data_IF_377449108275
#
_entry.id   IF_377449108275
#
_cell.length_a   1.000
_cell.length_b   1.000
_cell.length_c   1.000
_cell.angle_alpha   90.00
_cell.angle_beta   90.00
_cell.angle_gamma   90.00
#
_symmetry.space_group_name_H-M   'P 1'
#
loop_
_entity.id
_entity.type
_entity.pdbx_description
1 polymer ?
#
# COMPACT_ATOMS: atom_id res chain seq x y z
N UNK A 1 0.66 -50.87 -30.25
CA UNK A 1 -0.12 -50.57 -31.61
C UNK A 1 -1.57 -50.13 -30.99
N UNK A 2 -1.99 -49.10 -31.10
CA UNK A 2 -3.61 -48.51 -31.27
C UNK A 2 -3.59 -47.48 -32.15
N UNK A 3 -4.04 -47.44 -33.24
CA UNK A 3 -4.92 -46.93 -34.30
C UNK A 3 -5.15 -45.59 -34.15
N UNK A 4 -4.34 -44.77 -35.22
CA UNK A 4 -4.74 -43.08 -35.21
C UNK A 4 -5.66 -42.90 -36.02
N UNK A 5 -7.00 -42.16 -36.48
CA UNK A 5 -8.12 -41.91 -37.30
C UNK A 5 -7.41 -40.61 -37.92
N UNK A 6 -6.85 -40.14 -38.39
CA UNK A 6 -6.71 -38.43 -38.75
C UNK A 6 -7.64 -38.49 -40.02
N UNK A 7 -8.62 -37.65 -39.97
CA UNK A 7 -9.37 -37.19 -40.88
C UNK A 7 -9.13 -35.64 -41.84
N UNK A 8 -8.23 -35.72 -42.48
CA UNK A 8 -8.21 -34.17 -43.47
C UNK A 8 -9.52 -34.09 -44.37
N UNK A 9 -10.44 -32.89 -44.05
CA UNK A 9 -10.85 -32.35 -44.91
C UNK A 9 -10.40 -30.88 -45.25
N UNK A 10 -10.20 -30.61 -46.42
CA UNK A 10 -9.98 -29.45 -47.31
C UNK A 10 -10.80 -28.05 -48.35
N UNK A 11 -10.31 -27.64 -48.16
CA UNK A 11 -11.15 -26.04 -48.21
C UNK A 11 -12.55 -25.58 -49.50
N UNK A 12 -12.90 -24.62 -49.05
CA UNK A 12 -13.71 -23.73 -50.37
C UNK A 12 -13.26 -22.54 -49.94
N UNK A 13 -13.62 -21.77 -51.24
CA UNK A 13 -12.80 -19.96 -51.18
C UNK A 13 -14.42 -19.80 -51.89
N UNK A 14 -14.61 -18.60 -51.24
CA UNK A 14 -15.36 -17.21 -51.94
C UNK A 14 -15.13 -16.04 -51.36
N UNK A 15 -14.12 -14.93 -51.79
CA UNK A 15 -14.10 -13.89 -52.19
C UNK A 15 -16.11 -13.06 -52.55
N UNK A 16 -16.02 -11.77 -51.66
CA UNK A 16 -16.08 -10.75 -52.81
C UNK A 16 -15.43 -9.60 -52.08
N UNK A 17 -14.82 -8.79 -52.81
CA UNK A 17 -14.34 -7.40 -52.75
C UNK A 17 -15.17 -6.58 -53.24
N UNK A 18 -14.76 -5.12 -52.87
CA UNK A 18 -14.97 -3.72 -52.67
C UNK A 18 -14.50 -2.86 -52.19
N UNK A 19 -13.26 -2.06 -51.47
CA UNK A 19 -13.08 -0.93 -52.35
C UNK A 19 -13.67 0.46 -52.07
N UNK A 20 -13.65 1.09 -51.73
CA UNK A 20 -12.36 2.07 -51.86
C UNK A 20 -12.20 3.11 -50.81
N UNK A 21 -11.48 4.96 -50.63
CA UNK A 21 -10.33 4.73 -49.67
C UNK A 21 -10.82 6.45 -49.02
N UNK A 22 -9.84 6.65 -48.45
CA UNK A 22 -9.19 7.82 -48.02
C UNK A 22 -9.82 8.66 -46.63
N UNK A 23 -8.88 8.90 -46.24
CA UNK A 23 -8.48 10.48 -45.56
C UNK A 23 -7.96 10.21 -44.30
N UNK A 24 -6.52 10.96 -44.20
CA UNK A 24 -6.03 11.61 -42.82
C UNK A 24 -7.03 12.71 -42.70
N UNK A 25 -7.04 12.72 -41.46
CA UNK A 25 -6.99 14.57 -40.70
C UNK A 25 -6.04 13.73 -39.32
N UNK A 26 -4.85 14.85 -39.07
CA UNK A 26 -4.64 15.04 -38.06
C UNK A 26 -5.55 15.86 -37.11
N UNK A 27 -5.22 15.84 -35.48
CA UNK A 27 -6.14 16.85 -34.73
C UNK A 27 -5.95 17.97 -34.86
N UNK A 28 -7.20 18.44 -34.53
CA UNK A 28 -7.13 20.05 -34.45
C UNK A 28 -7.01 20.25 -33.21
N UNK A 29 -5.81 21.54 -33.87
CA UNK A 29 -5.50 22.57 -32.79
C UNK A 29 -6.79 23.14 -32.19
N UNK A 30 -6.57 23.87 -31.12
CA UNK A 30 -7.28 24.76 -29.89
C UNK A 30 -5.81 25.52 -30.09
N UNK A 31 -6.52 26.85 -30.96
CA UNK A 31 -6.59 28.15 -31.09
C UNK A 31 -6.38 29.17 -29.67
N UNK A 32 -5.87 29.25 -28.48
CA UNK A 32 -5.54 30.05 -27.62
C UNK A 32 -5.15 31.38 -28.27
N UNK A 33 -5.97 32.55 -28.01
CA UNK A 33 -5.12 33.83 -28.57
C UNK A 33 -4.56 34.15 -27.33
N UNK A 34 -3.84 35.09 -27.71
CA UNK A 34 -3.25 35.44 -26.69
C UNK A 34 -3.67 37.14 -26.66
N UNK A 35 -3.35 37.87 -25.51
CA UNK A 35 -3.00 38.96 -25.62
C UNK A 35 -1.85 39.44 -24.88
N UNK A 36 -0.88 40.94 -25.97
CA UNK A 36 0.46 40.92 -24.26
C UNK A 36 0.07 42.43 -23.78
N UNK A 37 0.74 42.02 -22.54
CA UNK A 37 1.46 43.29 -21.73
C UNK A 37 0.68 44.20 -20.85
N UNK A 38 1.07 43.65 -19.10
CA UNK A 38 1.12 44.57 -18.87
C UNK A 38 2.21 44.87 -17.16
N UNK A 39 3.72 45.38 -17.38
CA UNK A 39 4.56 45.64 -16.75
C UNK A 39 4.31 46.34 -15.63
N UNK A 40 4.25 45.50 -14.01
CA UNK A 40 4.39 46.39 -13.62
C UNK A 40 5.35 46.10 -12.09
N UNK A 41 6.09 46.57 -11.94
CA UNK A 41 7.27 46.72 -11.04
C UNK A 41 7.22 47.18 -9.49
N UNK A 42 6.79 46.77 -8.60
CA UNK A 42 7.40 47.30 -7.17
C UNK A 42 7.59 45.97 -6.42
N UNK A 43 8.96 46.18 -5.58
CA UNK A 43 9.91 45.57 -5.39
C UNK A 43 10.16 44.98 -3.65
N UNK A 44 10.97 43.81 -3.45
CA UNK A 44 10.99 43.50 -1.98
C UNK A 44 10.17 43.24 -1.38
N UNK A 45 9.71 42.06 -0.53
CA UNK A 45 10.05 41.93 0.60
C UNK A 45 10.99 40.13 1.02
N UNK A 46 12.09 40.08 0.78
CA UNK A 46 12.67 38.84 1.05
C UNK A 46 12.00 37.72 1.97
N UNK A 47 11.61 36.87 1.44
CA UNK A 47 11.24 36.13 2.89
C UNK A 47 12.29 34.24 2.49
N UNK A 48 13.30 34.09 3.37
CA UNK A 48 13.91 33.08 2.95
C UNK A 48 13.53 31.22 2.72
N UNK A 49 12.16 31.32 3.00
CA UNK A 49 11.63 29.73 3.28
C UNK A 49 10.25 29.63 2.50
N UNK A 50 10.76 29.55 0.79
CA UNK A 50 9.81 29.16 -0.15
C UNK A 50 10.35 28.20 -1.10
N UNK A 51 11.04 27.51 -0.93
CA UNK A 51 11.86 26.52 -2.09
C UNK A 51 11.15 24.79 -2.31
N UNK A 52 10.37 24.38 -1.46
CA UNK A 52 9.57 23.37 -1.49
C UNK A 52 8.44 23.72 -2.08
N UNK A 53 8.35 23.32 -3.36
CA UNK A 53 7.24 23.39 -4.18
C UNK A 53 6.89 22.16 -4.15
N UNK A 54 5.07 22.33 -4.01
CA UNK A 54 4.63 21.12 -3.87
C UNK A 54 4.61 20.27 -5.29
N UNK A 55 4.82 21.26 -6.38
CA UNK A 55 5.24 20.50 -7.66
C UNK A 55 6.53 19.33 -7.81
N UNK A 56 7.15 19.41 -6.74
CA UNK A 56 8.71 18.47 -6.85
C UNK A 56 8.33 16.98 -6.66
N UNK A 57 7.20 16.99 -5.98
CA UNK A 57 6.79 15.41 -5.96
C UNK A 57 6.78 14.42 -6.87
N UNK A 58 5.95 15.44 -8.13
CA UNK A 58 5.82 14.85 -9.68
C UNK A 58 7.12 14.62 -10.55
N UNK A 59 8.48 15.12 -9.95
CA UNK A 59 9.58 15.11 -10.37
C UNK A 59 10.35 13.86 -10.21
N UNK A 60 10.01 13.35 -8.50
CA UNK A 60 10.11 11.63 -8.59
C UNK A 60 9.75 10.34 -9.46
N UNK A 61 10.46 9.83 -10.08
CA UNK A 61 10.19 8.64 -10.71
C UNK A 61 10.14 7.70 -9.90
N UNK A 62 8.55 6.75 -10.53
CA UNK A 62 8.05 5.47 -9.41
C UNK A 62 8.53 4.69 -8.71
N UNK A 63 9.77 4.29 -9.67
CA UNK A 63 10.81 3.83 -9.03
C UNK A 63 11.56 4.30 -8.09
N UNK A 64 11.93 5.70 -8.02
CA UNK A 64 12.86 5.72 -6.79
C UNK A 64 11.87 6.30 -5.33
N UNK A 65 10.30 6.29 -5.95
CA UNK A 65 9.35 6.71 -4.60
C UNK A 65 9.46 5.23 -4.35
N UNK A 66 9.60 3.76 -4.64
CA UNK A 66 9.54 2.51 -4.46
C UNK A 66 10.48 2.15 -3.69
N UNK A 67 11.61 3.22 -3.75
CA UNK A 67 13.00 3.05 -3.08
C UNK A 67 12.74 3.40 -1.96
N UNK A 68 12.59 4.66 -1.50
CA UNK A 68 12.37 5.65 -0.75
C UNK A 68 11.50 4.80 0.21
N UNK A 69 10.19 4.02 -0.40
CA UNK A 69 9.41 2.96 0.55
C UNK A 69 10.63 2.14 1.26
N UNK A 70 10.94 1.16 0.34
CA UNK A 70 11.95 -0.39 0.87
C UNK A 70 12.57 0.42 2.12
N UNK A 71 13.46 1.86 1.76
CA UNK A 71 14.37 2.02 2.61
C UNK A 71 13.88 2.31 4.01
N UNK A 72 12.55 3.24 3.90
CA UNK A 72 11.84 3.77 5.30
C UNK A 72 11.10 2.36 5.85
N UNK A 73 10.31 1.38 5.44
CA UNK A 73 10.26 0.32 5.49
C UNK A 73 11.42 -0.78 6.28
N UNK A 74 12.50 -0.76 6.18
CA UNK A 74 14.02 -1.99 6.58
C UNK A 74 14.22 -0.57 8.06
N UNK A 75 14.32 0.88 7.78
CA UNK A 75 14.59 1.60 8.84
C UNK A 75 13.87 1.32 10.05
N UNK A 76 12.89 1.19 9.49
CA UNK A 76 11.39 1.15 10.82
C UNK A 76 11.87 -0.54 11.31
N UNK A 77 12.04 -1.13 10.46
CA UNK A 77 12.52 -2.65 10.94
C UNK A 77 13.49 -2.66 11.55
N UNK A 78 15.25 -2.17 11.53
CA UNK A 78 15.99 -1.84 12.13
C UNK A 78 15.54 -1.05 13.71
N UNK A 79 14.73 0.06 13.96
CA UNK A 79 14.28 0.80 14.63
C UNK A 79 14.23 -0.17 16.06
N UNK A 80 12.66 -1.21 15.21
CA UNK A 80 12.11 -1.58 16.66
C UNK A 80 12.86 -3.59 16.36
N UNK A 81 13.30 -3.61 15.57
CA UNK A 81 15.12 -4.49 16.37
C UNK A 81 16.02 -3.88 17.48
N UNK A 82 16.21 -3.17 17.64
CA UNK A 82 16.87 -2.58 18.44
C UNK A 82 16.31 -2.17 19.65
N UNK A 83 15.03 -1.49 19.53
CA UNK A 83 14.50 -1.39 20.72
C UNK A 83 14.06 -2.75 21.13
N UNK A 84 14.32 -3.33 22.52
CA UNK A 84 14.48 -4.04 23.30
C UNK A 84 13.23 -4.04 23.73
N UNK A 85 11.87 -5.22 23.58
CA UNK A 85 10.86 -5.07 24.18
C UNK A 85 11.46 -5.21 25.75
N UNK A 86 11.22 -4.02 26.39
CA UNK A 86 11.67 -3.92 27.68
C UNK A 86 10.65 -4.83 28.34
N UNK A 87 10.84 -6.01 29.40
CA UNK A 87 10.01 -6.76 30.12
C UNK A 87 9.55 -5.70 31.41
N UNK A 88 8.65 -4.70 31.15
CA UNK A 88 7.85 -3.77 31.81
C UNK A 88 7.10 -3.06 30.77
N UNK A 89 5.76 -3.31 31.15
CA UNK A 89 4.67 -3.21 30.05
C UNK A 89 3.98 -3.93 29.31
N UNK A 90 4.20 -5.29 29.37
CA UNK A 90 3.11 -6.03 29.27
C UNK A 90 3.39 -7.02 30.68
N UNK A 91 2.57 -6.92 31.80
CA UNK A 91 2.62 -7.91 32.70
C UNK A 91 1.34 -8.23 32.64
N UNK A 92 0.66 -9.39 32.72
CA UNK A 92 -0.19 -10.01 32.60
C UNK A 92 -1.33 -10.24 34.03
N UNK A 93 -2.23 -9.70 34.53
CA UNK A 93 -2.89 -10.42 35.77
C UNK A 93 -3.43 -11.84 35.07
N UNK A 94 -2.67 -13.11 35.71
CA UNK A 94 -3.53 -14.35 35.75
C UNK A 94 -2.38 -15.26 34.86
N UNK A 95 -1.86 -16.29 35.82
CA UNK A 95 -0.84 -17.19 35.94
C UNK A 95 -1.90 -18.62 35.53
N UNK A 96 -1.87 -19.07 34.86
CA UNK A 96 -1.33 -20.84 35.19
C UNK A 96 -0.91 -21.52 34.02
N UNK A 97 0.54 -22.33 34.05
CA UNK A 97 0.94 -23.08 33.38
C UNK A 97 0.75 -24.78 33.10
N UNK A 98 0.72 -24.66 31.46
CA UNK A 98 0.24 -26.02 31.32
C UNK A 98 0.62 -26.71 30.18
N UNK A 99 1.72 -27.46 29.76
CA UNK A 99 2.70 -28.05 28.77
C UNK A 99 1.42 -28.27 27.46
N UNK A 100 1.72 -27.76 26.25
CA UNK A 100 1.42 -27.78 24.91
C UNK A 100 2.28 -28.88 24.41
N UNK A 101 0.97 -30.36 24.74
CA UNK A 101 1.37 -31.20 23.54
C UNK A 101 0.24 -30.61 22.49
N UNK A 102 0.70 -30.87 21.08
CA UNK A 102 -0.13 -30.82 19.99
C UNK A 102 -1.46 -31.51 19.84
N UNK A 103 -2.31 -31.15 19.58
CA UNK A 103 -3.24 -31.89 18.62
C UNK A 103 -3.95 -30.86 17.42
N UNK A 104 -3.98 -31.30 16.23
CA UNK A 104 -4.75 -31.51 15.51
C UNK A 104 -5.96 -29.84 14.82
N UNK A 105 -6.08 -29.95 13.40
CA UNK A 105 -6.72 -28.51 13.56
C UNK A 105 -8.07 -28.83 14.27
N UNK A 106 -8.57 -27.67 13.93
CA UNK A 106 -10.35 -27.61 14.10
C UNK A 106 -10.52 -26.18 14.44
N UNK A 107 -11.53 -25.95 13.88
CA UNK A 107 -12.24 -24.50 12.93
C UNK A 107 -12.50 -23.57 14.15
N UNK A 108 -11.73 -22.43 14.37
CA UNK A 108 -12.19 -21.24 15.04
C UNK A 108 -13.63 -20.70 14.19
N UNK A 109 -14.38 -20.63 15.01
CA UNK A 109 -15.64 -20.16 15.39
C UNK A 109 -15.30 -18.87 15.15
N UNK A 110 -14.98 -18.01 13.74
CA UNK A 110 -15.51 -16.41 13.36
C UNK A 110 -16.78 -15.64 14.39
N UNK A 111 -16.54 -15.36 15.48
CA UNK A 111 -18.01 -14.37 16.04
C UNK A 111 -17.74 -13.25 14.59
N UNK A 112 -18.49 -13.06 14.22
CA UNK A 112 -18.51 -11.56 13.35
C UNK A 112 -18.82 -10.32 14.73
N UNK A 113 -17.96 -9.46 14.40
CA UNK A 113 -18.10 -8.16 15.76
C UNK A 113 -18.47 -6.82 14.53
N UNK A 114 -19.54 -6.32 14.45
CA UNK A 114 -19.74 -5.24 13.92
C UNK A 114 -18.92 -4.21 13.81
N UNK A 115 -19.01 -3.25 12.81
CA UNK A 115 -18.73 -1.97 12.41
C UNK A 115 -19.61 -1.15 13.66
N UNK A 116 -18.57 -0.39 14.87
CA UNK A 116 -19.19 0.27 15.80
C UNK A 116 -18.70 1.82 15.44
N UNK A 117 -19.81 2.24 15.18
CA UNK A 117 -19.73 4.26 15.26
C UNK A 117 -19.15 4.60 16.30
N UNK A 118 -18.26 5.37 16.37
CA UNK A 118 -17.90 6.20 17.70
C UNK A 118 -19.26 7.33 17.74
N UNK A 119 -19.91 6.82 18.73
CA UNK A 119 -20.91 7.66 19.43
C UNK A 119 -20.13 8.77 19.78
N UNK A 120 -20.52 10.38 19.84
CA UNK A 120 -19.52 11.74 19.63
C UNK A 120 -19.69 12.33 21.25
N UNK A 121 -20.30 11.24 22.38
CA UNK A 121 -20.54 11.82 23.62
C UNK A 121 -20.85 10.59 24.54
N UNK A 122 -19.46 9.81 24.92
CA UNK A 122 -19.23 9.19 26.09
C UNK A 122 -17.72 9.26 26.91
N UNK A 123 -17.87 9.39 28.51
CA UNK A 123 -16.59 9.41 29.17
C UNK A 123 -16.08 8.39 28.51
N UNK A 124 -15.22 8.52 28.79
CA UNK A 124 -13.68 7.25 28.28
C UNK A 124 -13.99 5.70 29.25
N UNK A 125 -14.73 5.27 28.75
CA UNK A 125 -14.88 4.14 29.50
C UNK A 125 -13.48 3.19 29.45
N UNK A 126 -12.30 2.32 30.47
CA UNK A 126 -11.55 2.00 30.15
C UNK A 126 -11.87 0.51 30.07
N UNK A 127 -12.85 0.26 29.87
CA UNK A 127 -12.84 -1.48 29.55
C UNK A 127 -13.40 -1.30 27.56
N UNK A 128 -13.55 -0.31 27.68
CA UNK A 128 -14.08 -0.14 25.78
C UNK A 128 -12.57 0.19 24.99
N UNK A 129 -11.56 1.09 25.79
CA UNK A 129 -10.32 1.31 25.04
C UNK A 129 -9.53 -0.11 25.56
N UNK A 130 -9.87 -0.88 26.17
CA UNK A 130 -8.99 -2.36 26.14
C UNK A 130 -9.46 -3.42 25.32
N UNK A 131 -11.06 -2.98 24.94
CA UNK A 131 -11.79 -3.89 23.38
C UNK A 131 -10.79 -3.48 22.40
N UNK A 132 -10.76 -2.16 22.19
CA UNK A 132 -10.12 -1.79 20.64
C UNK A 132 -8.51 -1.68 20.61
N UNK A 133 -8.06 -2.22 21.56
CA UNK A 133 -6.81 -2.23 21.58
C UNK A 133 -6.12 -4.03 21.25
N UNK A 134 -7.27 -4.88 21.90
CA UNK A 134 -7.25 -6.09 21.47
C UNK A 134 -7.41 -6.29 20.21
N UNK A 135 -8.73 -6.11 19.45
CA UNK A 135 -8.83 -5.55 18.14
C UNK A 135 -7.85 -5.15 17.20
N UNK A 136 -7.28 -3.91 17.83
CA UNK A 136 -5.83 -3.61 17.08
C UNK A 136 -5.15 -4.38 16.62
N UNK A 137 -4.78 -5.37 17.97
CA UNK A 137 -3.77 -6.44 17.58
C UNK A 137 -4.12 -7.57 17.11
N UNK A 138 -5.29 -7.90 16.92
CA UNK A 138 -5.82 -9.02 15.71
C UNK A 138 -5.72 -8.62 14.80
N UNK A 139 -5.86 -7.51 14.57
CA UNK A 139 -5.81 -7.07 12.57
C UNK A 139 -4.41 -7.33 12.52
N UNK A 140 -3.50 -6.83 13.36
CA UNK A 140 -2.10 -6.15 13.22
C UNK A 140 -1.43 -7.72 12.51
N UNK A 141 -1.74 -8.85 13.53
CA UNK A 141 -1.62 -10.35 13.51
C UNK A 141 -1.75 -10.56 12.03
N UNK A 142 -2.68 -10.24 10.84
CA UNK A 142 -2.86 -10.68 9.97
C UNK A 142 -1.80 -10.34 8.96
N UNK A 143 -0.87 -9.50 8.97
CA UNK A 143 0.04 -9.34 8.37
C UNK A 143 1.49 -10.52 8.84
N UNK A 144 1.65 -10.93 9.79
CA UNK A 144 2.18 -11.82 10.39
C UNK A 144 2.02 -13.17 9.26
N UNK A 145 3.85 -13.59 8.88
CA UNK A 145 4.41 -14.68 8.24
C UNK A 145 4.58 -15.54 9.11
N UNK A 146 3.96 -17.46 8.33
CA UNK A 146 4.50 -18.33 9.29
C UNK A 146 6.28 -17.99 9.74
N UNK A 147 6.70 -18.01 8.35
CA UNK A 147 8.18 -17.91 8.23
C UNK A 147 8.59 -16.51 7.35
N UNK A 148 9.90 -16.12 7.72
CA UNK A 148 10.43 -14.77 7.56
C UNK A 148 10.49 -15.15 5.48
N UNK A 149 9.77 -14.09 4.95
CA UNK A 149 9.92 -14.68 3.42
C UNK A 149 11.57 -14.54 3.04
N UNK A 150 11.98 -15.60 1.75
CA UNK A 150 13.35 -15.75 2.19
C UNK A 150 13.58 -14.18 0.66
N UNK A 151 12.77 -14.08 -0.24
CA UNK A 151 12.65 -12.61 -0.91
C UNK A 151 13.38 -11.39 -0.21
N UNK A 152 14.24 -10.80 -0.54
CA UNK A 152 14.48 -9.57 0.40
C UNK A 152 13.14 -8.62 -0.11
N UNK A 153 12.78 -7.34 0.95
CA UNK A 153 11.72 -6.76 0.47
C UNK A 153 12.05 -5.99 -0.75
N UNK A 154 12.95 -5.40 -1.06
CA UNK A 154 13.30 -4.55 -2.40
C UNK A 154 12.82 -4.94 -3.61
N UNK A 155 13.52 -6.85 -3.69
CA UNK A 155 12.85 -7.57 -4.97
C UNK A 155 11.57 -7.83 -4.70
N UNK A 156 10.50 -8.04 -3.70
CA UNK A 156 9.43 -8.57 -3.85
C UNK A 156 8.71 -7.08 -4.61
N UNK A 157 8.99 -5.49 -3.69
CA UNK A 157 8.47 -4.53 -4.40
C UNK A 157 8.84 -4.36 -5.87
N UNK A 158 9.88 -4.43 -6.13
CA UNK A 158 10.17 -4.46 -7.92
C UNK A 158 9.43 -5.29 -9.02
N UNK A 159 8.90 -6.32 -7.99
CA UNK A 159 8.11 -7.23 -8.54
C UNK A 159 6.50 -6.98 -8.55
N UNK A 160 6.43 -6.42 -7.55
CA UNK A 160 4.90 -5.61 -7.74
C UNK A 160 4.98 -4.52 -8.55
N UNK A 161 5.88 -3.86 -8.91
CA UNK A 161 6.07 -2.57 -9.52
C UNK A 161 5.88 -2.80 -11.25
N UNK A 162 7.10 -3.76 -11.51
CA UNK A 162 7.38 -4.42 -12.71
C UNK A 162 5.46 -5.11 -13.40
N UNK A 163 4.78 -6.04 -12.18
CA UNK A 163 4.02 -6.24 -13.09
C UNK A 163 2.06 -5.66 -12.98
N UNK A 164 2.37 -4.96 -11.92
CA UNK A 164 1.59 -3.73 -11.33
C UNK A 164 2.21 -2.12 -11.14
N UNK A 165 2.65 -1.84 -12.06
CA UNK A 165 3.34 -0.39 -11.88
C UNK A 165 1.98 0.88 -11.47
N UNK A 166 2.51 1.10 -10.44
CA UNK A 166 1.45 2.23 -9.68
C UNK A 166 2.32 3.35 -9.56
N UNK A 167 1.54 4.79 -9.17
CA UNK A 167 2.70 5.86 -9.50
C UNK A 167 3.33 6.33 -8.12
N UNK A 168 3.91 7.39 -8.45
CA UNK A 168 4.87 8.29 -7.35
C UNK A 168 3.97 8.07 -6.01
N UNK A 169 2.75 8.71 -5.92
CA UNK A 169 2.03 9.10 -4.83
C UNK A 169 1.79 7.71 -4.44
N UNK A 170 1.37 6.85 -4.84
CA UNK A 170 0.82 5.61 -4.30
C UNK A 170 2.31 4.80 -3.31
N UNK A 171 3.24 5.10 -3.61
CA UNK A 171 4.47 4.25 -3.10
C UNK A 171 4.90 4.82 -1.81
N UNK A 172 4.54 6.61 -1.92
CA UNK A 172 5.03 7.56 -0.64
C UNK A 172 3.53 7.47 0.29
N UNK A 173 2.77 7.37 -0.17
CA UNK A 173 1.57 7.71 0.40
C UNK A 173 1.40 6.12 1.08
N UNK A 174 1.78 5.08 0.87
CA UNK A 174 2.16 3.79 1.46
C UNK A 174 2.56 3.69 2.73
N UNK A 175 4.02 4.91 2.73
CA UNK A 175 5.18 4.99 2.99
C UNK A 175 4.15 6.04 4.32
N UNK A 176 3.75 7.20 4.09
CA UNK A 176 3.32 7.80 5.14
C UNK A 176 1.95 6.80 6.09
N UNK A 177 1.23 6.08 5.91
CA UNK A 177 0.23 5.68 6.26
C UNK A 177 1.09 4.46 7.29
N UNK A 178 2.11 3.60 6.89
CA UNK A 178 2.83 3.01 7.73
C UNK A 178 4.00 3.82 8.46
N UNK A 179 4.35 4.56 8.42
CA UNK A 179 5.28 5.35 9.13
C UNK A 179 4.39 6.21 10.09
N UNK A 180 3.05 6.78 10.25
CA UNK A 180 1.60 7.07 10.97
C UNK A 180 0.98 6.15 12.19
N UNK A 181 0.64 4.81 11.45
CA UNK A 181 0.74 3.40 12.24
C UNK A 181 1.34 2.87 13.32
N UNK A 182 2.63 3.48 12.40
CA UNK A 182 4.04 2.63 13.53
C UNK A 182 4.76 3.74 14.71
N UNK A 183 5.22 5.05 14.52
CA UNK A 183 5.14 6.22 14.68
C UNK A 183 4.29 6.73 15.95
N UNK A 184 3.35 7.38 15.08
CA UNK A 184 2.36 8.06 15.63
C UNK A 184 1.57 7.23 16.94
N UNK A 185 0.68 6.55 16.25
CA UNK A 185 -0.33 5.03 16.63
C UNK A 185 0.22 4.25 17.40
N UNK A 186 1.23 3.82 17.18
CA UNK A 186 1.78 2.96 18.14
C UNK A 186 1.25 1.38 17.97
N UNK A 187 0.42 1.56 16.69
CA UNK A 187 -0.80 0.22 16.29
C UNK A 187 -0.25 -1.02 16.02
N UNK A 188 1.41 -0.96 15.57
CA UNK A 188 1.91 -1.75 14.10
C UNK A 188 3.31 -1.53 14.71
N UNK A 189 4.01 -2.60 15.00
CA UNK A 189 5.42 -3.09 14.80
C UNK A 189 6.01 -3.65 13.76
N UNK A 190 7.06 -3.06 12.63
CA UNK A 190 7.26 -3.47 11.86
C UNK A 190 8.51 -4.67 11.97
N UNK A 191 8.70 -5.84 11.30
CA UNK A 191 9.08 -7.38 11.60
C UNK A 191 9.55 -7.83 10.73
N UNK A 192 10.69 -8.37 10.31
CA UNK A 192 11.17 -9.63 9.09
C UNK A 192 9.98 -10.34 8.87
N UNK A 193 8.95 -10.75 9.31
CA UNK A 193 7.90 -11.60 9.54
C UNK A 193 6.26 -10.90 8.83
N UNK A 194 6.27 -9.70 8.85
CA UNK A 194 5.29 -8.85 8.50
C UNK A 194 5.27 -7.85 7.19
N UNK A 195 6.63 -7.44 7.33
CA UNK A 195 7.18 -6.56 6.20
C UNK A 195 6.27 -6.49 5.12
N UNK A 196 6.76 -7.79 4.07
CA UNK A 196 6.48 -7.95 2.85
C UNK A 196 4.70 -7.54 2.44
N UNK A 197 4.00 -8.61 3.60
CA UNK A 197 2.27 -8.10 3.72
C UNK A 197 1.68 -7.23 3.99
N UNK A 198 2.40 -6.49 5.23
CA UNK A 198 2.08 -5.08 5.77
C UNK A 198 2.35 -3.99 4.03
N UNK A 199 3.21 -4.55 3.78
CA UNK A 199 3.19 -3.37 2.32
C UNK A 199 2.61 -3.63 1.01
N UNK A 200 2.53 -4.78 1.07
CA UNK A 200 1.25 -5.36 -0.10
C UNK A 200 -0.06 -4.46 0.18
N UNK A 201 -0.14 -5.15 1.21
CA UNK A 201 -1.55 -4.15 1.94
C UNK A 201 -1.42 -2.44 1.77
N UNK A 202 -0.62 -2.01 2.25
CA UNK A 202 -0.57 -0.30 2.45
C UNK A 202 -0.69 0.22 0.54
N UNK A 203 0.44 -0.14 -0.07
CA UNK A 203 0.84 -0.28 -1.57
C UNK A 203 -1.14 -0.69 -2.40
N UNK A 204 -1.70 -1.43 -1.72
CA UNK A 204 -2.44 -1.63 -2.42
C UNK A 204 -3.88 -0.86 -2.14
N UNK A 205 -4.30 -0.74 -0.41
CA UNK A 205 -4.84 0.56 -0.35
C UNK A 205 -4.51 1.82 -0.90
N UNK A 206 -3.18 2.30 -0.93
CA UNK A 206 -2.87 3.02 -1.62
C UNK A 206 -3.45 3.80 -2.88
N UNK A 207 -3.13 2.24 -3.67
CA UNK A 207 -3.42 2.54 -5.04
C UNK A 207 -5.40 2.96 -4.94
N UNK A 208 -5.52 2.07 -4.25
CA UNK A 208 -7.04 2.20 -4.37
C UNK A 208 -7.58 3.57 -4.09
N UNK A 209 -7.36 4.39 -3.32
CA UNK A 209 -7.19 5.69 -2.54
C UNK A 209 -7.10 6.72 -3.47
N UNK A 210 -5.60 6.60 -4.43
CA UNK A 210 -5.25 7.52 -5.07
C UNK A 210 -5.04 7.53 -6.20
N UNK A 211 -5.37 5.81 -7.00
CA UNK A 211 -5.70 6.15 -8.76
C UNK A 211 -6.86 6.05 -8.89
N UNK A 212 -7.22 6.71 -10.15
CA UNK A 212 -8.49 6.25 -10.83
C UNK A 212 -9.13 5.30 -11.45
N UNK A 213 -7.89 4.19 -11.90
CA UNK A 213 -7.63 3.22 -12.41
C UNK A 213 -7.12 2.14 -11.18
N UNK A 214 -7.77 0.65 -10.94
CA UNK A 214 -7.16 -0.02 -9.98
C UNK A 214 -6.90 -1.49 -11.04
N UNK A 215 -6.23 -2.24 -10.27
CA UNK A 215 -6.18 -3.82 -11.12
C UNK A 215 -6.38 -4.89 -10.83
N UNK A 216 -7.10 -5.56 -11.36
CA UNK A 216 -8.02 -6.68 -10.72
C UNK A 216 -7.44 -7.14 -9.41
N UNK A 217 -8.50 -7.45 -8.64
CA UNK A 217 -8.07 -8.21 -7.14
C UNK A 217 -7.11 -9.53 -7.29
N UNK A 218 -7.76 -10.55 -8.38
CA UNK A 218 -7.13 -11.39 -8.92
C UNK A 218 -5.26 -11.50 -9.13
N UNK A 219 -4.69 -10.16 -9.88
CA UNK A 219 -3.93 -10.21 -10.54
C UNK A 219 -2.87 -9.51 -9.63
N UNK A 220 -3.50 -8.59 -8.63
CA UNK A 220 -2.71 -7.88 -7.56
C UNK A 220 -2.49 -9.20 -6.57
N UNK A 221 -3.24 -9.89 -5.87
CA UNK A 221 -2.76 -11.00 -5.48
C UNK A 221 -2.22 -12.42 -5.97
N UNK A 222 -1.56 -12.82 -7.37
CA UNK A 222 -1.00 -13.04 -7.98
C UNK A 222 0.19 -12.80 -7.72
N UNK A 223 0.21 -11.73 -8.24
CA UNK A 223 1.68 -10.55 -8.09
C UNK A 223 2.17 -10.73 -6.36
N UNK A 224 1.12 -10.35 -5.86
CA UNK A 224 1.79 -10.44 -4.13
C UNK A 224 2.02 -11.55 -3.46
N UNK A 225 1.85 -12.78 -4.01
CA UNK A 225 2.23 -13.91 -4.01
C UNK A 225 1.43 -14.96 -2.58
N UNK A 226 -0.10 -14.09 -2.78
CA UNK A 226 -1.09 -14.18 -2.11
C UNK A 226 -2.22 -14.92 -2.33
N UNK A 227 -3.16 -15.53 -1.45
CA UNK A 227 -4.40 -16.05 -2.13
C UNK A 227 -5.60 -14.74 -2.38
N UNK A 228 -6.88 -15.01 -2.97
CA UNK A 228 -7.35 -13.01 -2.95
C UNK A 228 -8.34 -13.09 -2.07
N UNK A 229 -8.58 -14.34 -1.19
CA UNK A 229 -9.32 -14.40 0.21
C UNK A 229 -8.30 -13.20 1.10
N UNK A 230 -6.97 -13.92 1.28
CA UNK A 230 -5.71 -12.75 2.00
C UNK A 230 -5.48 -11.76 1.65
N UNK A 231 -5.78 -11.46 0.30
CA UNK A 231 -5.65 -10.09 -0.09
C UNK A 231 -6.49 -9.36 0.58
N UNK A 232 -7.93 -9.65 0.42
CA UNK A 232 -8.77 -9.22 1.18
C UNK A 232 -8.82 -8.85 2.83
N UNK A 233 -8.35 -9.76 2.88
CA UNK A 233 -7.86 -9.67 4.86
C UNK A 233 -7.03 -8.69 5.04
N UNK A 234 -6.27 -8.44 4.40
CA UNK A 234 -4.88 -8.26 4.77
C UNK A 234 -5.49 -6.46 4.62
N UNK A 235 -5.79 -5.83 3.62
CA UNK A 235 -6.64 -4.70 2.64
C UNK A 235 -7.68 -4.67 4.04
N UNK A 236 -8.67 -5.42 4.15
CA UNK A 236 -9.79 -4.92 5.59
C UNK A 236 -8.80 -4.44 6.62
N UNK A 237 -7.70 -5.32 7.27
CA UNK A 237 -6.81 -4.86 8.53
C UNK A 237 -6.13 -3.77 8.26
N UNK A 238 -5.68 -3.53 7.01
CA UNK A 238 -4.56 -2.02 6.94
C UNK A 238 -5.85 -1.37 6.81
N UNK A 239 -6.91 -0.93 6.05
CA UNK A 239 -7.64 0.00 6.55
C UNK A 239 -8.48 0.48 8.08
N UNK A 240 -8.56 -0.60 8.90
CA UNK A 240 -9.16 -0.19 9.93
C UNK A 240 -7.87 0.09 10.64
N UNK A 241 -6.42 -0.38 10.80
CA UNK A 241 -5.28 0.23 11.58
C UNK A 241 -5.28 1.69 11.12
N UNK A 242 -5.19 1.69 9.96
CA UNK A 242 -5.32 3.03 9.26
C UNK A 242 -6.24 3.99 9.89
N UNK A 243 -7.27 3.90 10.99
CA UNK A 243 -8.70 4.18 11.05
C UNK A 243 -9.32 4.91 10.23
N UNK A 244 -9.28 4.40 8.65
CA UNK A 244 -9.84 5.08 7.41
C UNK A 244 -9.38 6.60 7.05
N UNK A 245 -8.02 7.06 7.47
CA UNK A 245 -7.58 8.13 7.70
C UNK A 245 -6.03 7.84 6.28
N UNK A 246 -6.78 7.77 5.06
CA UNK A 246 -6.07 7.64 3.87
C UNK A 246 -5.80 9.14 2.85
N UNK A 247 -6.05 10.00 3.50
CA UNK A 247 -6.19 11.58 3.04
C UNK A 247 -4.53 11.72 2.64
N UNK A 248 -4.25 11.79 1.43
CA UNK A 248 -2.67 12.49 1.72
C UNK A 248 -2.84 13.44 0.55
N UNK A 249 -1.88 14.65 0.66
CA UNK A 249 -1.46 15.75 0.24
C UNK A 249 -0.39 15.67 -0.12
N UNK A 250 -0.28 17.04 -1.54
CA UNK A 250 1.61 16.95 -1.44
C UNK A 250 2.29 17.53 -0.82
N UNK A 251 2.09 17.68 0.17
CA UNK A 251 3.20 18.33 1.26
C UNK A 251 3.46 17.29 1.87
N UNK A 252 2.79 16.34 2.70
CA UNK A 252 2.65 15.15 3.32
C UNK A 252 4.02 13.78 2.19
N UNK A 253 3.35 14.15 1.20
CA UNK A 253 4.26 13.02 0.30
C UNK A 253 5.60 13.58 -0.01
N UNK A 254 5.96 14.84 -0.10
CA UNK A 254 7.15 15.34 -0.16
C UNK A 254 7.91 15.24 1.11
N UNK A 255 7.31 15.60 2.50
CA UNK A 255 8.04 15.24 3.41
C UNK A 255 8.30 13.69 3.54
N UNK A 256 7.76 13.00 3.65
CA UNK A 256 7.68 11.46 3.56
C UNK A 256 9.14 11.41 2.56
N UNK A 257 9.37 11.74 0.92
CA UNK A 257 10.14 11.31 0.64
C UNK A 257 11.40 12.10 0.61
N UNK A 258 11.66 13.20 1.62
CA UNK A 258 12.82 14.18 1.76
C UNK A 258 13.55 13.09 3.73
N UNK A 259 12.50 12.81 4.35
CA UNK A 259 12.48 11.51 5.40
C UNK A 259 13.18 10.58 5.50
N UNK A 260 12.61 10.20 4.04
CA UNK A 260 13.21 8.55 3.87
C UNK A 260 14.67 8.86 2.84
N UNK A 261 14.94 10.13 2.68
CA UNK A 261 16.45 10.52 2.12
C UNK A 261 17.20 10.85 3.06
N UNK A 262 16.99 11.65 4.34
CA UNK A 262 18.13 12.01 5.21
C UNK A 262 18.34 10.41 6.06
N UNK A 263 19.63 10.30 5.38
CA UNK A 263 20.22 9.49 6.31
C UNK A 263 21.46 10.18 7.25
N UNK A 264 20.53 10.08 8.55
CA UNK A 264 21.49 11.04 9.56
C UNK A 264 22.53 10.02 10.52
N UNK A 265 24.05 10.45 10.41
CA UNK A 265 24.74 10.04 10.89
C UNK A 265 24.44 10.09 12.61
#
# INVERSE_FOLDING_TARGET
MATAVTQTTTMSVSQDALSNPNANSAPTMLKLGSPLVNIDSHQSDDDPDSSQTPAAVFDISPEAALHLLCLNIERLGAYFAQKPVGTDELHAHGSTSRAYNTPGEDELKVKTVGLHVKDSGDHADPVRATEDAIQMAILAKKFLSKKVPPVPLNEYLLRLHRYCPMSTAVYLAASVYISKMTLVENVLMVLPKNMHRLVLAGVWVASKALEDLSYPHSRVAKVGGVTEQELSKLEISFCFLADFELRVDAHMLMNEALRSQTTLE
#
